data_IF_373599951452
#
_entry.id   IF_373599951452
#
_cell.length_a   1.000
_cell.length_b   1.000
_cell.length_c   1.000
_cell.angle_alpha   90.00
_cell.angle_beta   90.00
_cell.angle_gamma   90.00
#
_symmetry.space_group_name_H-M   'P 1'
#
loop_
_entity.id
_entity.type
_entity.pdbx_description
1 polymer ?
#
# COMPACT_ATOMS: atom_id res chain seq x y z
N UNK A 1 -14.07 15.44 2.06
CA UNK A 1 -14.05 14.86 1.44
C UNK A 1 -13.68 13.75 2.38
N UNK A 2 -13.84 12.22 2.15
CA UNK A 2 -13.75 10.86 3.26
C UNK A 2 -12.33 11.26 3.05
N UNK A 3 -12.05 10.82 4.11
CA UNK A 3 -10.81 10.62 4.75
C UNK A 3 -10.65 8.95 4.87
N UNK A 4 -9.09 8.35 4.29
CA UNK A 4 -8.81 7.29 4.31
C UNK A 4 -8.15 6.94 5.76
N UNK A 5 -8.27 5.31 5.78
CA UNK A 5 -7.32 5.41 7.08
C UNK A 5 -5.99 4.79 6.27
N UNK A 6 -5.03 4.97 7.66
CA UNK A 6 -3.83 4.81 7.87
C UNK A 6 -3.15 4.27 8.83
N UNK A 7 -2.16 3.39 8.70
CA UNK A 7 -1.31 3.45 9.75
C UNK A 7 -0.35 4.04 10.25
N UNK A 8 0.00 4.48 11.43
CA UNK A 8 0.70 5.72 12.00
C UNK A 8 2.35 5.35 11.13
N UNK A 9 2.40 3.65 11.23
CA UNK A 9 3.86 3.32 10.70
C UNK A 9 3.92 4.17 9.19
N UNK A 10 2.57 4.18 8.43
CA UNK A 10 2.50 3.89 6.85
C UNK A 10 2.73 4.78 6.70
N UNK A 11 2.18 6.27 7.61
CA UNK A 11 2.10 7.98 7.22
C UNK A 11 3.62 8.02 7.36
N UNK A 12 4.26 7.48 8.55
CA UNK A 12 5.82 8.01 8.01
C UNK A 12 6.54 7.15 7.42
N UNK A 13 6.34 6.12 6.49
CA UNK A 13 6.65 5.80 5.76
C UNK A 13 6.79 6.24 4.44
N UNK A 14 5.69 6.93 4.71
CA UNK A 14 4.79 7.53 3.21
C UNK A 14 5.55 9.03 2.60
N UNK A 15 5.38 9.78 4.22
CA UNK A 15 6.19 10.86 4.45
C UNK A 15 7.39 10.85 4.09
N UNK A 16 8.43 9.92 4.69
CA UNK A 16 9.49 10.09 4.06
C UNK A 16 9.79 9.71 2.56
N UNK A 17 9.38 8.30 1.77
CA UNK A 17 9.50 8.46 0.80
C UNK A 17 9.04 9.60 -0.03
N UNK A 18 8.33 10.48 -0.07
CA UNK A 18 7.67 12.11 -0.32
C UNK A 18 9.11 13.00 -0.08
N UNK A 19 9.39 12.96 0.69
CA UNK A 19 10.16 13.86 1.14
C UNK A 19 11.97 12.84 0.34
N UNK A 20 12.25 11.90 0.00
CA UNK A 20 13.01 11.12 -0.95
C UNK A 20 12.60 11.62 -2.52
N UNK A 21 11.63 12.00 -2.91
CA UNK A 21 10.96 12.12 -4.24
C UNK A 21 11.27 13.40 -4.17
N UNK A 22 11.18 14.67 -3.17
CA UNK A 22 11.89 15.95 -3.71
C UNK A 22 12.76 16.43 -3.67
N UNK A 23 13.30 15.32 -2.91
CA UNK A 23 15.03 16.28 -2.32
C UNK A 23 16.02 15.86 -2.71
N UNK A 24 15.76 14.37 -3.37
CA UNK A 24 16.74 13.35 -4.06
C UNK A 24 16.37 13.16 -5.90
N UNK A 25 15.31 12.12 -5.94
CA UNK A 25 14.86 11.89 -7.19
C UNK A 25 14.63 12.75 -7.99
N UNK A 26 13.71 14.24 -7.87
CA UNK A 26 13.46 15.35 -8.55
C UNK A 26 14.94 16.02 -9.12
N UNK A 27 15.43 16.42 -8.33
CA UNK A 27 16.83 17.24 -8.47
C UNK A 27 17.66 16.26 -9.31
N UNK A 28 17.72 14.96 -9.30
CA UNK A 28 18.51 13.76 -9.84
C UNK A 28 17.86 14.07 -11.17
N UNK A 29 16.35 13.67 -11.33
CA UNK A 29 16.12 13.62 -12.96
C UNK A 29 16.07 14.78 -13.36
N UNK A 30 15.78 15.97 -12.94
CA UNK A 30 15.93 17.25 -13.74
C UNK A 30 17.82 17.77 -14.12
N UNK A 31 18.81 16.88 -12.78
CA UNK A 31 20.28 17.16 -13.82
C UNK A 31 20.41 15.98 -15.09
N UNK A 32 19.76 14.54 -14.97
CA UNK A 32 19.56 13.71 -15.94
C UNK A 32 19.00 14.15 -17.95
N UNK A 33 18.20 15.24 -17.32
CA UNK A 33 17.48 15.99 -18.61
C UNK A 33 17.93 16.82 -19.41
N UNK A 34 18.81 18.34 -17.89
CA UNK A 34 19.94 18.53 -18.63
C UNK A 34 21.21 17.87 -19.56
N UNK A 35 21.69 16.72 -18.64
CA UNK A 35 22.83 16.21 -19.44
C UNK A 35 22.20 15.65 -21.27
N UNK A 36 21.16 14.95 -21.06
CA UNK A 36 20.77 14.02 -22.23
C UNK A 36 20.37 15.82 -23.48
N UNK A 37 19.75 16.61 -22.96
CA UNK A 37 19.51 17.88 -23.81
C UNK A 37 20.59 18.52 -24.49
N UNK A 38 21.93 18.27 -23.61
CA UNK A 38 23.59 18.47 -23.97
C UNK A 38 24.01 17.69 -25.31
N UNK A 39 23.01 16.37 -25.59
CA UNK A 39 23.82 15.84 -26.24
C UNK A 39 23.13 16.36 -27.60
N UNK A 40 22.29 16.74 -27.88
CA UNK A 40 21.62 17.75 -29.20
C UNK A 40 20.15 17.45 -29.57
N UNK A 41 19.78 17.06 -30.89
CA UNK A 41 18.43 16.54 -31.03
C UNK A 41 17.78 16.33 -30.06
N UNK A 42 16.72 16.90 -29.52
CA UNK A 42 15.35 16.67 -28.80
C UNK A 42 14.89 15.09 -29.46
N UNK A 43 14.45 15.53 -30.50
CA UNK A 43 13.16 14.46 -31.36
C UNK A 43 13.62 13.37 -31.49
N UNK A 44 14.98 12.90 -31.81
CA UNK A 44 15.46 11.40 -31.67
C UNK A 44 16.22 10.86 -30.72
N UNK A 45 16.36 12.01 -29.32
CA UNK A 45 17.29 11.93 -28.34
C UNK A 45 16.50 11.20 -27.37
N UNK A 46 16.88 9.62 -26.97
CA UNK A 46 16.00 8.65 -26.29
C UNK A 46 16.20 8.79 -25.13
N UNK A 47 17.48 9.47 -24.66
CA UNK A 47 17.63 9.60 -23.45
C UNK A 47 17.08 10.64 -22.48
N UNK A 48 16.60 11.61 -23.50
CA UNK A 48 16.19 13.00 -23.41
C UNK A 48 14.58 12.37 -23.22
N UNK A 49 14.09 11.57 -24.14
CA UNK A 49 12.52 11.01 -23.88
C UNK A 49 12.25 9.94 -22.79
N UNK A 50 13.32 9.29 -21.99
CA UNK A 50 13.31 8.42 -20.80
C UNK A 50 13.12 8.98 -20.01
N UNK A 51 14.23 10.35 -19.88
CA UNK A 51 14.46 11.11 -18.74
C UNK A 51 13.02 11.78 -18.18
N UNK A 52 12.39 12.51 -19.60
CA UNK A 52 11.08 12.78 -19.16
C UNK A 52 9.91 12.44 -19.03
N UNK A 53 9.74 10.85 -19.38
CA UNK A 53 8.96 10.15 -19.08
C UNK A 53 8.83 9.81 -17.52
N UNK A 54 10.60 9.21 -17.22
CA UNK A 54 10.60 9.29 -15.66
C UNK A 54 9.97 10.56 -14.77
N UNK A 55 10.61 11.35 -15.29
CA UNK A 55 9.96 12.83 -14.27
C UNK A 55 8.73 12.91 -14.23
N UNK A 56 7.71 12.76 -15.33
CA UNK A 56 6.40 12.56 -15.04
C UNK A 56 6.24 11.37 -14.18
N UNK A 57 6.83 9.98 -14.09
CA UNK A 57 6.26 9.15 -12.71
C UNK A 57 6.56 9.54 -11.43
N UNK A 58 7.82 10.55 -11.40
CA UNK A 58 8.00 10.85 -10.21
C UNK A 58 7.16 11.87 -9.52
N UNK A 59 6.58 13.11 -11.04
CA UNK A 59 6.32 14.07 -10.29
C UNK A 59 4.68 13.34 -10.00
N UNK A 60 3.78 12.67 -10.24
CA UNK A 60 2.84 12.09 -10.01
C UNK A 60 2.80 10.87 -8.84
N UNK A 61 3.68 10.33 -9.08
CA UNK A 61 3.80 9.59 -7.04
C UNK A 61 4.04 10.65 -6.37
N UNK A 62 5.14 11.71 -6.57
CA UNK A 62 4.63 13.01 -5.36
C UNK A 62 3.05 13.79 -5.29
N UNK A 63 2.64 13.71 -5.96
CA UNK A 63 1.15 14.05 -6.09
C UNK A 63 0.49 13.07 -5.60
N UNK A 64 0.29 11.90 -5.69
CA UNK A 64 -0.25 10.62 -5.00
C UNK A 64 -0.39 10.59 -3.39
N UNK A 65 1.11 10.32 -3.28
CA UNK A 65 1.47 10.71 -1.40
C UNK A 65 0.67 12.10 -0.96
N UNK A 66 1.27 12.77 -1.77
CA UNK A 66 0.79 14.10 -1.00
C UNK A 66 -0.73 14.23 -0.95
N UNK A 67 -1.49 13.96 -1.90
CA UNK A 67 -2.81 13.74 -1.83
C UNK A 67 -3.57 12.77 -0.66
N UNK A 68 -2.83 11.59 -0.55
CA UNK A 68 -2.91 10.68 0.26
C UNK A 68 -2.48 11.27 1.78
N UNK A 69 -2.17 11.93 1.79
CA UNK A 69 -0.94 12.05 3.32
C UNK A 69 -2.33 13.55 3.53
N UNK A 70 -2.90 13.93 2.92
CA UNK A 70 -3.11 15.63 2.94
C UNK A 70 -5.14 14.85 3.46
N UNK A 71 -5.57 13.44 2.75
CA UNK A 71 -6.77 12.97 3.45
C UNK A 71 -6.83 11.76 4.11
N UNK A 72 -5.85 11.41 5.07
CA UNK A 72 -5.74 10.23 5.78
C UNK A 72 -6.23 10.60 7.13
N UNK A 73 -6.70 9.74 7.34
CA UNK A 73 -6.83 9.44 9.07
C UNK A 73 -6.07 8.40 9.49
N UNK A 74 -5.22 8.84 10.24
CA UNK A 74 -4.40 8.42 10.63
C UNK A 74 -4.65 7.48 11.48
N UNK A 75 -4.13 6.04 12.00
CA UNK A 75 -4.57 4.86 12.89
C UNK A 75 -3.44 4.42 13.48
N UNK A 76 -3.56 4.67 15.34
CA UNK A 76 -2.45 3.88 15.44
C UNK A 76 -2.51 2.85 16.12
N UNK A 77 -2.33 1.80 15.35
CA UNK A 77 -3.14 0.68 15.56
C UNK A 77 -2.81 -0.33 17.54
N UNK A 78 -1.80 0.39 18.26
CA UNK A 78 -1.07 0.17 19.50
C UNK A 78 -2.50 0.53 20.13
N UNK A 79 -3.17 1.86 19.95
CA UNK A 79 -4.65 2.47 20.53
C UNK A 79 -5.52 1.28 20.36
N UNK A 80 -6.04 0.34 19.62
CA UNK A 80 -6.85 -0.80 19.16
C UNK A 80 -7.06 -1.66 20.20
N UNK A 81 -8.02 -1.75 21.39
CA UNK A 81 -8.22 -2.82 21.89
C UNK A 81 -8.05 -3.98 21.48
N UNK A 82 -7.67 -5.56 21.60
CA UNK A 82 -7.05 -6.58 21.15
C UNK A 82 -8.60 -7.69 21.41
N UNK A 83 -9.74 -7.35 20.74
CA UNK A 83 -11.06 -7.69 20.68
C UNK A 83 -11.61 -8.94 20.77
N UNK A 84 -10.40 -9.30 19.20
CA UNK A 84 -10.66 -10.78 18.75
C UNK A 84 -11.32 -10.63 17.42
N UNK A 85 -11.64 -9.79 17.16
CA UNK A 85 -12.73 -8.63 16.01
C UNK A 85 -11.52 -8.37 14.94
N UNK A 86 -11.44 -8.53 13.79
CA UNK A 86 -10.75 -8.04 12.48
C UNK A 86 -11.41 -6.70 11.80
N UNK A 87 -10.22 -5.70 12.60
CA UNK A 87 -10.73 -4.08 12.13
C UNK A 87 -9.55 -3.59 11.24
N UNK A 88 -9.52 -2.63 11.07
CA UNK A 88 -8.36 -1.57 10.21
C UNK A 88 -7.43 -1.97 10.94
N UNK A 89 -6.09 -2.45 10.38
CA UNK A 89 -4.51 -2.52 11.31
C UNK A 89 -4.31 -3.50 11.91
N UNK A 90 -5.51 -4.43 11.74
CA UNK A 90 -4.94 -6.21 12.48
C UNK A 90 -4.25 -6.73 12.26
N UNK A 91 -3.46 -7.70 12.56
CA UNK A 91 -2.30 -8.52 11.17
C UNK A 91 -3.46 -10.22 11.59
N UNK A 92 -3.97 -11.20 11.06
CA UNK A 92 -4.82 -11.89 11.01
C UNK A 92 -4.07 -13.19 10.76
N UNK A 93 -4.03 -14.35 11.17
CA UNK A 93 -3.53 -15.33 10.94
C UNK A 93 -4.33 -16.40 11.12
N UNK A 94 -4.52 -17.03 9.31
CA UNK A 94 -5.30 -17.72 8.67
C UNK A 94 -5.05 -19.12 8.05
N UNK A 95 -6.04 -19.74 8.49
CA UNK A 95 -5.61 -21.03 7.40
C UNK A 95 -6.96 -21.15 6.52
N UNK A 96 -5.88 -21.03 5.14
CA UNK A 96 -6.66 -21.70 3.93
C UNK A 96 -7.01 -22.83 3.66
N UNK A 97 -8.14 -23.21 3.83
CA UNK A 97 -8.81 -24.46 4.03
C UNK A 97 -8.96 -24.74 2.80
N UNK A 98 -9.12 -24.14 1.36
CA UNK A 98 -9.30 -24.73 0.19
C UNK A 98 -7.83 -24.64 -0.33
N UNK A 99 -6.81 -24.65 0.17
CA UNK A 99 -5.12 -24.69 -0.87
C UNK A 99 -4.42 -25.84 0.56
N UNK A 100 -4.82 -25.75 1.76
CA UNK A 100 -4.46 -26.58 2.70
C UNK A 100 -3.06 -25.85 3.62
N UNK A 101 -3.21 -24.25 3.75
CA UNK A 101 -2.19 -23.31 4.06
C UNK A 101 -2.18 -22.68 5.31
N UNK A 102 -1.33 -22.33 5.86
CA UNK A 102 -1.13 -20.94 6.75
C UNK A 102 -0.92 -19.79 5.89
N UNK A 103 -1.81 -18.66 6.24
CA UNK A 103 -1.47 -17.43 5.64
C UNK A 103 -1.43 -16.34 6.50
N UNK A 104 -0.86 -15.50 6.97
CA UNK A 104 -0.69 -14.39 7.90
C UNK A 104 -1.11 -12.74 6.72
N UNK A 105 -2.33 -12.30 7.24
CA UNK A 105 -2.22 -10.86 6.74
C UNK A 105 -2.52 -9.97 7.56
N UNK A 106 -1.96 -8.41 6.86
CA UNK A 106 -2.28 -7.64 7.81
C UNK A 106 -3.38 -6.26 7.21
N UNK A 107 -3.90 -5.92 7.65
CA UNK A 107 -5.20 -4.84 6.81
C UNK A 107 -4.27 -3.18 6.88
N UNK A 108 -3.56 -3.23 5.72
CA UNK A 108 -3.60 -1.72 5.66
C UNK A 108 -4.06 -0.60 4.78
N UNK A 109 -3.96 0.64 5.00
CA UNK A 109 -4.02 1.80 3.75
C UNK A 109 -3.82 1.17 2.12
N UNK A 110 -4.16 1.98 1.36
CA UNK A 110 -4.20 1.58 -0.35
C UNK A 110 -2.27 1.56 -0.45
N UNK A 111 -2.19 2.94 0.00
CA UNK A 111 -0.64 2.93 -0.45
C UNK A 111 0.52 2.70 0.47
N UNK A 112 -0.22 1.82 1.68
CA UNK A 112 0.97 0.90 2.72
C UNK A 112 0.97 -0.40 2.22
N UNK A 113 0.22 -1.21 1.00
CA UNK A 113 -0.57 -2.52 0.93
C UNK A 113 1.12 -3.07 -0.21
N UNK A 114 1.43 -4.71 0.57
CA UNK A 114 2.79 -4.91 -0.54
C UNK A 114 2.07 -6.44 -0.24
N UNK A 115 1.64 -6.92 -1.24
CA UNK A 115 1.34 -8.66 -1.06
C UNK A 115 2.06 -9.44 -0.40
N UNK A 116 2.90 -9.33 -1.04
CA UNK A 116 4.46 -10.38 -0.98
C UNK A 116 5.05 -10.10 0.46
N UNK A 117 4.59 -8.89 1.41
CA UNK A 117 4.77 -9.24 2.75
C UNK A 117 3.67 -9.07 3.47
N UNK A 118 2.59 -9.56 3.03
CA UNK A 118 1.33 -9.89 3.51
C UNK A 118 0.63 -8.55 4.01
N UNK A 119 0.88 -7.36 3.52
CA UNK A 119 0.38 -5.91 3.80
C UNK A 119 -1.13 -5.97 2.58
N UNK A 120 -2.49 -6.06 3.06
CA UNK A 120 -3.29 -5.96 2.09
C UNK A 120 -4.28 -4.56 2.36
N UNK A 121 -4.24 -4.69 0.98
CA UNK A 121 -5.27 -2.97 1.16
C UNK A 121 -6.52 -3.51 1.23
N UNK A 122 -7.43 -2.55 2.97
CA UNK A 122 -8.72 -2.37 3.44
C UNK A 122 -9.57 -2.86 2.03
N UNK A 123 -9.40 -2.21 0.42
CA UNK A 123 -10.24 -2.29 -0.32
C UNK A 123 -10.12 -3.57 -1.06
N UNK A 124 -9.24 -5.00 -0.76
CA UNK A 124 -9.37 -5.54 -1.51
C UNK A 124 -10.68 -6.73 -1.03
N UNK A 125 -10.94 -7.41 -1.70
CA UNK A 125 -11.74 -8.50 -1.47
C UNK A 125 -11.54 -9.17 -0.03
N UNK A 126 -10.43 -9.87 0.16
CA UNK A 126 -10.16 -10.54 0.95
C UNK A 126 -9.84 -9.52 1.98
N UNK A 127 -9.91 -8.57 2.27
CA UNK A 127 -9.88 -7.23 3.12
C UNK A 127 -11.25 -7.22 4.20
N UNK A 128 -12.15 -6.95 2.78
CA UNK A 128 -13.53 -6.87 2.71
C UNK A 128 -14.22 -8.13 4.13
N UNK A 129 -14.06 -9.01 3.40
CA UNK A 129 -14.62 -10.20 3.52
C UNK A 129 -13.94 -10.63 5.22
N UNK A 130 -12.96 -10.05 5.54
CA UNK A 130 -12.43 -10.42 7.17
C UNK A 130 -12.59 -9.30 8.04
N UNK A 131 -13.25 -8.06 7.44
CA UNK A 131 -13.51 -7.03 8.37
C UNK A 131 -14.98 -7.27 9.10
N UNK A 132 -14.53 -7.22 10.71
CA UNK A 132 -15.91 -7.04 11.51
C UNK A 132 -15.93 -8.37 11.69
N UNK A 133 -15.52 -9.44 11.59
CA UNK A 133 -15.75 -10.90 11.47
C UNK A 133 -14.23 -11.01 12.85
N UNK A 134 -14.61 -12.45 13.62
CA UNK A 134 -14.10 -12.63 14.85
C UNK A 134 -13.06 -13.95 14.62
N UNK A 135 -12.12 -14.14 15.54
CA UNK A 135 -11.29 -15.30 15.93
C UNK A 135 -12.36 -16.58 15.83
N UNK A 136 -12.30 -17.73 15.26
CA UNK A 136 -13.00 -18.87 15.40
C UNK A 136 -14.07 -18.99 13.82
N UNK A 137 -14.38 -17.88 13.23
CA UNK A 137 -15.10 -17.76 12.44
C UNK A 137 -14.34 -18.12 11.02
N UNK A 138 -15.24 -19.24 10.29
CA UNK A 138 -14.99 -19.29 8.77
C UNK A 138 -15.69 -18.44 7.99
N UNK A 139 -14.44 -18.24 6.56
CA UNK A 139 -15.31 -16.95 5.62
C UNK A 139 -14.46 -17.54 4.59
N UNK A 140 -15.70 -17.69 3.58
CA UNK A 140 -15.92 -17.50 1.63
C UNK A 140 -15.52 -16.31 1.33
N UNK A 141 -14.06 -16.34 0.63
CA UNK A 141 -14.45 -14.96 0.23
C UNK A 141 -14.58 -14.98 -1.44
N UNK A 142 -15.05 -14.55 -2.35
CA UNK A 142 -14.53 -14.65 -3.72
C UNK A 142 -13.81 -13.38 -4.33
N UNK A 143 -12.97 -14.05 -5.21
CA UNK A 143 -11.77 -13.89 -5.72
C UNK A 143 -12.06 -13.83 -7.15
N UNK A 144 -11.11 -12.92 -8.13
CA UNK A 144 -11.21 -13.12 -9.47
C UNK A 144 -10.84 -14.66 -10.07
N UNK A 145 -9.81 -15.32 -9.37
CA UNK A 145 -9.31 -17.02 -9.10
C UNK A 145 -10.22 -17.69 -8.70
N UNK A 146 -11.11 -17.33 -7.85
CA UNK A 146 -12.37 -18.66 -7.46
C UNK A 146 -12.49 -18.20 -6.51
N UNK A 147 -13.34 -18.97 -5.76
CA UNK A 147 -13.64 -18.49 -4.33
C UNK A 147 -12.89 -19.57 -3.28
N UNK A 148 -12.32 -18.61 -1.99
CA UNK A 148 -11.70 -19.47 -0.84
C UNK A 148 -12.09 -19.89 0.17
N UNK A 149 -12.07 -20.32 0.95
CA UNK A 149 -12.56 -20.53 2.47
C UNK A 149 -10.96 -20.06 3.35
N UNK A 150 -11.25 -19.46 4.34
CA UNK A 150 -10.54 -18.84 4.83
C UNK A 150 -10.87 -19.02 6.96
N UNK A 151 -9.88 -19.82 7.48
CA UNK A 151 -10.38 -19.74 9.06
C UNK A 151 -9.40 -18.42 9.80
N UNK A 152 -10.10 -17.85 10.60
CA UNK A 152 -9.67 -16.54 11.56
C UNK A 152 -9.02 -17.16 12.53
N UNK A 153 -7.46 -17.73 13.03
CA UNK A 153 -7.25 -18.36 13.74
C UNK A 153 -6.75 -17.87 15.10
N UNK A 154 -6.18 -16.33 14.57
CA UNK A 154 -5.92 -15.13 14.94
C UNK A 154 -5.42 -13.64 14.87
N UNK A 155 -5.92 -13.41 15.91
CA UNK A 155 -6.07 -11.55 15.44
C UNK A 155 -5.45 -10.40 16.36
N UNK A 156 -4.62 -10.02 15.55
CA UNK A 156 -3.76 -9.39 16.88
C UNK A 156 -3.64 -7.57 16.47
N UNK A 157 -3.02 -6.73 17.16
CA UNK A 157 -2.37 -5.54 16.40
C UNK A 157 -1.09 -5.14 17.17
N UNK A 158 -0.29 -5.49 15.71
CA UNK A 158 1.25 -5.48 16.19
C UNK A 158 1.87 -4.29 15.23
#
# INVERSE_FOLDING_TARGET
MEKLPITKSGEQQLAEKLRQLKIKERPEISQAIAEARAHGDLKENAEYHAAKEQQGFIEAKIQEIEHALANAQVIDIKDIPETGRVVFGSTIDLYDLTNDKSITYKIVGNLESDPEAGLISIQTPIAQGLMGKNVGDEVSISTPSGSIDLEIEKVQHL
#
